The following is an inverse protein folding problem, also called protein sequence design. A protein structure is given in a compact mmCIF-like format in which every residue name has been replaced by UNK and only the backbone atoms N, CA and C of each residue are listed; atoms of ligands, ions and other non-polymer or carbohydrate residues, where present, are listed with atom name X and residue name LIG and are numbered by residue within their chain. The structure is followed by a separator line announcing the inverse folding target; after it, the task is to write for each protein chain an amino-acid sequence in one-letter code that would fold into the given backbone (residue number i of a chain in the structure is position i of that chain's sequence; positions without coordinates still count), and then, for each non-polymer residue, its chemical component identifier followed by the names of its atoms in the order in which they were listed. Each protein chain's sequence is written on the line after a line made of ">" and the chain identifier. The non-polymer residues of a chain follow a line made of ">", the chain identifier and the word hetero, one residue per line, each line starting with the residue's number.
data_IF_954225501456
#
_entry.id   IF_954225501456
#
_cell.length_a   1.000
_cell.length_b   1.000
_cell.length_c   1.000
_cell.angle_alpha   90.00
_cell.angle_beta   90.00
_cell.angle_gamma   90.00
#
_symmetry.space_group_name_H-M   'P 1'
#
loop_
_entity.id
_entity.type
_entity.pdbx_description
1 polymer ?
#
# COMPACT_ATOMS: atom_id res chain seq x y z
N UNK A 1 -34.07 -16.44 15.34
CA UNK A 1 -32.77 -16.73 16.24
C UNK A 1 -31.75 -16.28 15.33
N UNK A 2 -30.71 -15.59 16.17
CA UNK A 2 -29.78 -14.73 15.83
C UNK A 2 -28.47 -15.68 16.73
N UNK A 3 -27.53 -16.20 15.61
CA UNK A 3 -26.70 -16.72 15.76
C UNK A 3 -25.05 -15.88 16.23
N UNK A 4 -25.67 -15.50 17.80
CA UNK A 4 -24.18 -15.03 18.46
C UNK A 4 -22.80 -15.59 18.21
N UNK A 5 -22.21 -15.55 17.41
CA UNK A 5 -20.98 -16.21 17.09
C UNK A 5 -19.93 -16.14 18.51
N UNK A 6 -19.84 -17.24 18.85
CA UNK A 6 -18.54 -17.42 20.21
C UNK A 6 -17.08 -16.15 20.12
N UNK A 7 -17.26 -15.52 21.27
CA UNK A 7 -16.00 -14.34 20.90
C UNK A 7 -14.34 -15.05 20.57
N UNK A 8 -14.57 -16.33 20.56
CA UNK A 8 -12.89 -16.70 19.84
C UNK A 8 -12.93 -17.13 18.74
N UNK A 9 -14.35 -16.97 17.77
CA UNK A 9 -14.60 -17.42 16.73
C UNK A 9 -14.42 -15.97 15.89
N UNK A 10 -14.89 -14.62 16.45
CA UNK A 10 -14.68 -13.43 16.15
C UNK A 10 -13.33 -12.78 16.12
N UNK A 11 -12.59 -13.19 16.96
CA UNK A 11 -11.02 -12.54 17.10
C UNK A 11 -10.47 -13.57 15.42
N UNK A 12 -10.71 -15.18 15.29
CA UNK A 12 -10.12 -15.23 13.93
C UNK A 12 -10.47 -14.80 12.84
N UNK A 13 -11.97 -14.55 12.34
CA UNK A 13 -12.51 -13.73 12.05
C UNK A 13 -11.81 -12.30 11.60
N UNK A 14 -11.68 -11.41 12.71
CA UNK A 14 -11.24 -10.42 12.47
C UNK A 14 -9.45 -10.29 11.84
N UNK A 15 -9.16 -11.27 12.38
CA UNK A 15 -7.76 -11.29 12.35
C UNK A 15 -7.32 -11.36 10.58
N UNK A 16 -8.25 -12.85 10.00
CA UNK A 16 -8.29 -12.43 7.97
C UNK A 16 -8.97 -11.43 7.59
N UNK A 17 -9.92 -10.33 8.28
CA UNK A 17 -10.24 -9.59 7.36
C UNK A 17 -9.35 -8.07 7.73
N UNK A 18 -8.65 -8.44 8.86
CA UNK A 18 -7.33 -7.33 8.76
C UNK A 18 -6.23 -7.51 7.87
N UNK A 19 -6.20 -8.90 7.87
CA UNK A 19 -4.49 -9.32 6.66
C UNK A 19 -5.63 -8.86 4.98
N UNK A 20 -6.74 -9.41 4.96
CA UNK A 20 -7.38 -8.70 3.75
C UNK A 20 -7.19 -7.64 3.45
N UNK A 21 -7.24 -6.62 4.33
CA UNK A 21 -7.52 -5.10 4.72
C UNK A 21 -6.34 -4.43 4.32
N UNK A 22 -5.34 -4.84 4.80
CA UNK A 22 -3.85 -4.50 4.42
C UNK A 22 -3.12 -4.48 3.39
N UNK A 23 -3.41 -6.22 2.80
CA UNK A 23 -2.84 -6.36 1.37
C UNK A 23 -3.74 -6.21 0.28
N UNK A 24 -4.82 -5.60 0.25
CA UNK A 24 -5.72 -4.63 -0.31
C UNK A 24 -4.93 -3.21 -0.93
N UNK A 25 -5.08 -2.28 0.69
CA UNK A 25 -4.55 -1.01 0.53
C UNK A 25 -3.04 -1.61 0.00
N UNK A 26 -2.50 -2.28 0.34
CA UNK A 26 -0.92 -2.25 0.25
C UNK A 26 -1.03 -2.30 -1.74
N UNK A 27 -1.90 -2.97 -2.47
CA UNK A 27 -1.95 -3.77 -3.89
C UNK A 27 -2.59 -1.98 -4.02
N UNK A 28 -3.91 -1.83 -3.73
CA UNK A 28 -4.36 -1.01 -4.55
C UNK A 28 -3.45 0.70 -4.46
N UNK A 29 -2.45 0.96 -3.86
CA UNK A 29 -1.54 2.23 -3.33
C UNK A 29 -0.37 1.86 -4.59
N UNK A 30 0.05 1.12 -4.79
CA UNK A 30 0.67 0.54 -6.04
C UNK A 30 -0.04 0.07 -7.08
N UNK A 31 -0.96 0.12 -7.05
CA UNK A 31 -1.84 -0.14 -8.79
C UNK A 31 -2.27 1.38 -9.43
N UNK A 32 -2.48 1.80 -7.82
CA UNK A 32 -2.98 3.80 -8.19
C UNK A 32 -1.48 4.17 -8.75
N UNK A 33 -0.40 4.01 -8.56
CA UNK A 33 0.71 5.17 -8.98
C UNK A 33 1.22 4.33 -10.21
N UNK A 34 1.21 2.98 -10.50
CA UNK A 34 1.25 2.41 -11.70
C UNK A 34 0.34 2.96 -12.83
N UNK A 35 -1.13 3.21 -12.39
CA UNK A 35 -1.95 4.03 -13.40
C UNK A 35 -1.75 5.30 -13.53
N UNK A 36 -1.35 6.11 -12.62
CA UNK A 36 -1.10 7.66 -12.26
C UNK A 36 0.31 7.99 -13.07
N UNK A 37 1.10 7.44 -13.05
CA UNK A 37 2.27 7.56 -13.19
C UNK A 37 3.16 6.35 -14.01
N UNK A 38 2.57 6.26 -15.64
CA UNK A 38 3.31 4.89 -16.39
C UNK A 38 4.47 5.46 -16.80
N UNK A 39 4.94 6.19 -16.75
CA UNK A 39 6.14 6.60 -17.29
C UNK A 39 7.46 7.22 -16.24
N UNK A 40 6.71 7.07 -14.95
CA UNK A 40 7.87 6.51 -13.89
C UNK A 40 9.36 6.25 -14.49
N UNK A 41 10.26 6.21 -13.12
CA UNK A 41 10.29 7.15 -12.52
C UNK A 41 10.94 8.59 -12.88
N UNK A 42 9.75 9.66 -12.48
CA UNK A 42 9.91 11.18 -12.23
C UNK A 42 11.15 11.79 -11.65
N UNK A 43 11.91 12.24 -12.59
CA UNK A 43 13.16 13.03 -12.32
C UNK A 43 13.30 14.53 -12.82
N UNK A 44 14.32 15.15 -12.08
CA UNK A 44 14.63 16.36 -12.93
C UNK A 44 15.47 16.65 -13.73
N UNK A 45 15.22 17.42 -14.84
CA UNK A 45 16.08 17.06 -16.08
C UNK A 45 16.54 18.95 -16.62
N UNK A 46 17.40 19.09 -17.22
CA UNK A 46 17.97 20.35 -17.72
C UNK A 46 16.89 21.53 -18.17
N UNK A 47 15.54 20.88 -18.56
CA UNK A 47 14.29 21.97 -18.92
C UNK A 47 13.00 22.15 -17.38
N UNK A 48 13.28 21.24 -16.49
CA UNK A 48 12.24 21.00 -15.55
C UNK A 48 12.54 19.89 -15.42
N UNK A 49 11.45 18.74 -15.09
CA UNK A 49 11.02 17.73 -14.68
C UNK A 49 10.88 16.62 -15.95
N UNK A 50 11.24 15.71 -15.90
CA UNK A 50 11.03 14.67 -16.99
C UNK A 50 11.19 12.66 -16.37
N UNK A 51 9.95 12.40 -17.54
CA UNK A 51 9.98 10.81 -16.70
C UNK A 51 11.02 10.07 -17.46
N UNK A 52 10.59 8.73 -17.08
CA UNK A 52 12.12 7.60 -17.95
C UNK A 52 12.32 8.04 -19.13
N UNK A 53 11.30 8.18 -20.33
CA UNK A 53 11.04 8.14 -21.80
C UNK A 53 11.59 10.05 -22.18
N UNK A 54 11.56 10.66 -21.32
CA UNK A 54 12.15 12.03 -21.20
C UNK A 54 10.59 12.60 -21.68
N UNK A 55 9.99 12.46 -21.09
CA UNK A 55 8.75 13.46 -21.73
C UNK A 55 8.58 14.48 -20.50
N UNK A 56 8.12 15.55 -20.54
CA UNK A 56 8.07 16.67 -19.79
C UNK A 56 7.09 16.82 -19.20
N UNK A 57 7.28 16.93 -17.67
CA UNK A 57 7.04 16.73 -16.87
C UNK A 57 6.10 18.35 -16.03
N UNK A 58 5.44 18.66 -14.94
CA UNK A 58 5.10 19.69 -14.45
C UNK A 58 5.81 19.56 -12.92
N UNK A 59 5.88 20.77 -12.42
CA UNK A 59 6.61 20.79 -11.14
C UNK A 59 5.17 19.63 -10.14
N UNK A 60 4.18 20.16 -10.46
CA UNK A 60 2.87 19.62 -9.59
C UNK A 60 3.14 18.00 -9.68
N UNK A 61 3.30 17.69 -10.75
CA UNK A 61 3.31 16.09 -11.85
C UNK A 61 4.01 15.55 -11.12
N UNK A 62 5.60 16.10 -10.63
CA UNK A 62 6.61 15.73 -9.85
C UNK A 62 6.77 15.38 -8.23
N UNK A 63 6.05 16.77 -7.72
CA UNK A 63 5.28 16.47 -6.89
C UNK A 63 4.79 15.62 -5.89
N UNK A 64 3.32 15.45 -6.74
CA UNK A 64 2.97 14.53 -6.99
C UNK A 64 3.15 12.85 -6.17
N UNK A 65 4.36 12.74 -7.56
CA UNK A 65 5.06 11.26 -7.53
C UNK A 65 5.58 11.38 -6.47
N UNK A 66 6.32 12.11 -5.98
CA UNK A 66 7.46 12.31 -4.62
C UNK A 66 6.63 11.53 -3.37
N UNK A 67 5.18 12.49 -3.48
CA UNK A 67 4.57 12.32 -2.16
C UNK A 67 4.15 10.49 -2.15
N UNK A 68 3.12 10.33 -3.68
CA UNK A 68 3.33 8.86 -3.68
C UNK A 68 4.37 7.94 -3.67
N UNK A 69 5.53 8.07 -4.07
CA UNK A 69 7.06 7.50 -3.73
C UNK A 69 7.03 7.14 -2.21
N UNK A 70 6.62 8.34 -1.38
CA UNK A 70 7.22 7.95 -0.09
C UNK A 70 6.07 7.38 0.66
N UNK A 71 4.60 7.65 0.44
CA UNK A 71 3.58 7.00 0.89
C UNK A 71 3.88 5.51 0.33
N UNK A 72 4.58 4.75 -0.25
CA UNK A 72 4.55 3.64 -1.02
C UNK A 72 5.82 2.79 0.11
N UNK A 73 6.69 3.67 -0.03
CA UNK A 73 8.03 3.16 0.74
C UNK A 73 7.82 3.16 2.13
N UNK A 74 6.76 3.86 2.92
CA UNK A 74 6.63 3.94 3.72
C UNK A 74 5.65 3.00 4.43
N UNK A 75 4.67 2.70 3.63
CA UNK A 75 3.16 1.97 3.69
C UNK A 75 3.94 0.56 3.47
N UNK A 76 4.74 0.65 2.51
CA UNK A 76 5.37 -1.42 2.18
C UNK A 76 5.78 -1.78 3.70
N UNK A 77 7.15 -1.02 4.38
CA UNK A 77 7.38 -2.27 5.67
C UNK A 77 6.66 -1.83 6.87
N UNK A 78 5.49 -1.33 7.09
CA UNK A 78 4.68 -0.80 8.02
C UNK A 78 3.34 -2.07 7.41
N UNK A 79 3.00 -1.91 6.36
CA UNK A 79 2.02 -2.97 6.13
C UNK A 79 2.80 -4.33 6.55
N UNK A 80 4.05 -4.74 5.83
CA UNK A 80 4.54 -6.00 6.10
C UNK A 80 4.87 -6.45 7.44
N UNK A 81 5.48 -5.63 8.80
CA UNK A 81 5.71 -5.73 9.68
C UNK A 81 3.77 -6.20 10.60
N UNK A 82 3.15 -5.44 9.95
CA UNK A 82 1.35 -5.46 10.68
C UNK A 82 1.05 -7.02 9.81
N UNK A 83 1.14 -7.25 8.58
CA UNK A 83 0.77 -8.50 8.19
C UNK A 83 1.73 -9.99 8.96
N UNK A 84 3.17 -9.82 9.19
CA UNK A 84 3.89 -10.53 10.45
C UNK A 84 3.00 -10.56 11.47
N UNK A 85 2.92 -9.66 12.14
CA UNK A 85 2.37 -9.63 13.74
C UNK A 85 1.08 -10.06 13.56
N UNK A 86 0.08 -10.06 12.47
CA UNK A 86 -1.22 -11.21 12.38
C UNK A 86 -1.03 -12.00 12.49
N UNK A 87 0.34 -12.71 11.59
CA UNK A 87 0.56 -14.35 11.43
C UNK A 87 0.78 -14.89 12.43
N UNK A 88 1.68 -13.92 13.14
CA UNK A 88 2.43 -14.57 14.64
C UNK A 88 1.26 -15.08 15.73
N UNK A 89 -0.04 -13.75 15.83
CA UNK A 89 -0.55 -13.87 16.56
C UNK A 89 -1.68 -14.96 16.22
N UNK A 90 -2.25 -15.23 14.91
CA UNK A 90 -2.78 -16.34 14.75
C UNK A 90 -2.55 -17.66 14.94
N UNK A 91 -0.93 -17.79 14.34
CA UNK A 91 -0.27 -19.34 14.80
C UNK A 91 0.03 -19.80 16.40
N UNK A 92 -0.16 -18.19 17.70
CA UNK A 92 0.29 -18.87 18.51
C UNK A 92 -1.62 -19.32 18.99
N UNK A 93 -2.53 -18.90 18.58
CA UNK A 93 -3.71 -19.34 18.69
C UNK A 93 -4.27 -20.68 18.61
N UNK A 94 -3.65 -21.17 17.53
CA UNK A 94 -3.96 -22.71 17.11
C UNK A 94 -3.65 -23.55 17.91
#
# INVERSE_FOLDING_TARGET
>A
MGSTLPNWLRGVTTARVATYCVALLMAALFLYGLARFPDAPLHICASGYCGKQGQPHTLSEYTDFKVWERALFICWPVGMITLFLLQRWTSSRK
#
